data_IF_006323473348
#
_entry.id   IF_006323473348
#
_cell.length_a   1.000
_cell.length_b   1.000
_cell.length_c   1.000
_cell.angle_alpha   90.00
_cell.angle_beta   90.00
_cell.angle_gamma   90.00
#
_symmetry.space_group_name_H-M   'P 1'
#
loop_
_entity.id
_entity.type
_entity.pdbx_description
1 polymer ?
#
# COMPACT_ATOMS: atom_id res chain seq x y z
N UNK A 1 -24.12 -7.34 -0.42
CA UNK A 1 -23.80 -7.54 -1.77
C UNK A 1 -23.08 -6.44 -2.12
N UNK A 2 -21.81 -6.34 -2.80
CA UNK A 2 -21.60 -5.04 -3.56
C UNK A 2 -22.24 -4.83 -4.98
N UNK A 3 -22.83 -5.76 -5.16
CA UNK A 3 -24.03 -5.76 -6.61
C UNK A 3 -25.13 -5.41 -6.38
N UNK A 4 -25.91 -5.58 -5.26
CA UNK A 4 -27.41 -5.24 -4.83
C UNK A 4 -27.02 -3.45 -4.54
N UNK A 5 -26.18 -3.08 -4.06
CA UNK A 5 -25.61 -1.92 -3.43
C UNK A 5 -25.45 -1.03 -5.00
N UNK A 6 -24.76 -1.34 -5.24
CA UNK A 6 -24.54 -0.93 -6.98
C UNK A 6 -25.51 -0.89 -7.83
N UNK A 7 -26.36 -1.62 -7.97
CA UNK A 7 -27.63 -1.91 -8.57
C UNK A 7 -28.46 -0.78 -7.89
N UNK A 8 -28.46 -0.52 -6.86
CA UNK A 8 -29.12 0.73 -6.23
C UNK A 8 -28.93 1.72 -6.67
N UNK A 9 -27.53 2.11 -6.61
CA UNK A 9 -27.33 3.30 -6.82
C UNK A 9 -27.37 3.68 -8.68
N UNK A 10 -27.21 2.74 -9.07
CA UNK A 10 -27.07 2.69 -10.50
C UNK A 10 -28.68 2.58 -11.29
N UNK A 11 -29.69 2.71 -9.94
CA UNK A 11 -31.24 2.93 -10.41
C UNK A 11 -31.05 4.44 -10.17
N UNK A 12 -30.90 5.02 -9.72
CA UNK A 12 -30.95 6.79 -9.80
C UNK A 12 -30.91 6.92 -8.11
N UNK A 13 -30.47 6.37 -6.99
CA UNK A 13 -30.85 6.71 -5.73
C UNK A 13 -29.76 6.98 -5.36
N UNK A 14 -30.01 8.41 -4.97
CA UNK A 14 -28.89 9.43 -4.70
C UNK A 14 -29.06 9.90 -3.26
N UNK A 15 -29.68 9.12 -2.12
CA UNK A 15 -29.90 9.38 -0.97
C UNK A 15 -29.71 8.53 0.00
N UNK A 16 -29.03 8.63 0.57
CA UNK A 16 -29.05 7.85 2.30
C UNK A 16 -30.47 7.45 2.45
N UNK A 17 -30.67 6.01 2.60
CA UNK A 17 -32.45 5.86 3.16
C UNK A 17 -32.32 5.99 4.83
N UNK A 18 -30.79 6.25 5.31
CA UNK A 18 -31.19 5.81 6.80
C UNK A 18 -30.43 7.31 7.34
N UNK A 19 -29.72 8.01 7.07
CA UNK A 19 -29.08 9.67 6.98
C UNK A 19 -30.27 10.38 6.51
N UNK A 20 -30.54 10.06 4.95
CA UNK A 20 -31.24 11.05 4.25
C UNK A 20 -29.85 12.25 3.51
N UNK A 21 -29.10 12.26 3.99
CA UNK A 21 -28.13 12.86 3.07
C UNK A 21 -28.00 12.59 1.74
N UNK A 22 -27.84 13.89 0.87
CA UNK A 22 -27.31 13.31 -0.75
C UNK A 22 -26.16 12.67 -0.53
N UNK A 23 -25.90 11.46 -1.61
CA UNK A 23 -24.98 10.78 -1.61
C UNK A 23 -24.00 11.85 -3.03
N UNK A 24 -22.61 11.73 -2.87
CA UNK A 24 -21.67 12.26 -3.66
C UNK A 24 -22.20 11.54 -4.85
N UNK A 25 -21.85 12.52 -6.34
CA UNK A 25 -21.82 12.60 -7.82
C UNK A 25 -21.09 10.68 -8.08
N UNK A 26 -20.76 10.18 -7.46
CA UNK A 26 -19.59 8.85 -7.75
C UNK A 26 -19.10 8.39 -6.50
N UNK A 27 -20.02 7.70 -5.57
CA UNK A 27 -19.66 7.32 -4.50
C UNK A 27 -18.75 5.94 -4.26
N UNK A 28 -17.84 6.27 -4.30
CA UNK A 28 -17.00 5.39 -4.32
C UNK A 28 -17.19 4.42 -3.01
N UNK A 29 -17.65 2.90 -3.57
CA UNK A 29 -17.83 1.94 -2.51
C UNK A 29 -16.89 1.37 -1.85
N UNK A 30 -16.68 1.75 -0.40
CA UNK A 30 -15.66 1.23 0.01
C UNK A 30 -15.78 -0.06 0.58
N UNK A 31 -14.90 -1.30 0.63
CA UNK A 31 -15.34 -2.48 1.42
C UNK A 31 -15.64 -2.48 2.39
N UNK A 32 -15.94 -3.20 3.54
CA UNK A 32 -16.10 -3.47 4.79
C UNK A 32 -15.60 -4.70 5.23
N UNK A 33 -14.04 -4.84 5.31
CA UNK A 33 -13.61 -5.64 4.98
C UNK A 33 -13.50 -6.20 6.25
N UNK A 34 -13.76 -5.74 7.59
CA UNK A 34 -13.98 -6.53 9.08
C UNK A 34 -15.44 -7.02 9.44
N UNK A 35 -16.23 -6.83 8.15
CA UNK A 35 -18.01 -7.07 7.94
C UNK A 35 -17.57 -8.74 7.57
N UNK A 36 -17.54 -8.52 6.23
CA UNK A 36 -16.92 -9.65 5.39
C UNK A 36 -15.89 -10.72 6.39
N UNK A 37 -14.92 -10.37 7.12
CA UNK A 37 -13.82 -11.16 7.84
C UNK A 37 -15.17 -12.10 8.77
N UNK A 38 -15.56 -11.12 9.63
CA UNK A 38 -16.73 -11.96 10.39
C UNK A 38 -18.11 -12.98 10.26
N UNK A 39 -18.40 -12.23 8.61
CA UNK A 39 -19.45 -13.38 8.13
C UNK A 39 -18.38 -14.90 7.67
N UNK A 40 -17.23 -14.74 7.44
CA UNK A 40 -16.73 -15.79 6.12
C UNK A 40 -16.02 -16.16 7.88
N UNK A 41 -15.73 -16.18 9.08
CA UNK A 41 -15.65 -16.54 10.29
C UNK A 41 -16.56 -17.48 10.92
N UNK A 42 -17.96 -16.86 10.54
CA UNK A 42 -19.06 -17.76 11.08
C UNK A 42 -19.62 -18.47 10.35
N UNK A 43 -19.14 -18.78 8.91
CA UNK A 43 -19.75 -19.52 7.87
C UNK A 43 -18.85 -20.91 8.19
N UNK A 44 -17.66 -20.77 8.54
CA UNK A 44 -16.82 -21.70 8.65
C UNK A 44 -17.10 -22.70 10.29
N UNK A 45 -18.21 -21.84 11.10
CA UNK A 45 -18.42 -22.66 11.99
C UNK A 45 -19.76 -23.53 11.58
N UNK A 46 -20.43 -23.69 10.43
CA UNK A 46 -21.36 -24.88 10.47
C UNK A 46 -20.90 -25.79 9.54
N UNK A 47 -21.28 -26.82 10.11
CA UNK A 47 -21.10 -27.85 9.06
C UNK A 47 -21.67 -28.39 7.88
N UNK A 48 -20.70 -27.92 6.51
CA UNK A 48 -21.35 -28.34 5.35
C UNK A 48 -21.12 -29.78 4.88
N UNK A 49 -22.03 -30.73 5.16
CA UNK A 49 -21.94 -32.05 4.58
C UNK A 49 -22.26 -31.85 3.10
N UNK A 50 -21.02 -32.23 2.25
CA UNK A 50 -21.34 -33.06 0.62
C UNK A 50 -20.12 -33.50 0.45
N UNK A 51 -19.96 -34.97 0.22
CA UNK A 51 -19.61 -35.78 -0.43
C UNK A 51 -19.17 -35.71 -1.87
N UNK A 52 -18.46 -35.03 -2.33
CA UNK A 52 -17.80 -35.33 -4.13
C UNK A 52 -16.46 -35.36 -4.17
N UNK A 53 -15.90 -35.68 -4.97
CA UNK A 53 -14.86 -35.92 -5.52
C UNK A 53 -14.19 -34.91 -5.69
N UNK A 54 -13.15 -34.44 -5.35
CA UNK A 54 -12.55 -32.94 -5.09
C UNK A 54 -11.85 -32.70 -6.55
N UNK A 55 -12.19 -31.39 -7.45
CA UNK A 55 -11.24 -31.48 -8.42
C UNK A 55 -9.99 -30.31 -8.26
N UNK A 56 -8.95 -30.38 -8.92
CA UNK A 56 -7.40 -29.18 -8.84
C UNK A 56 -7.81 -28.07 -8.34
N UNK A 57 -8.88 -27.74 -8.87
CA UNK A 57 -9.54 -26.49 -8.29
C UNK A 57 -9.39 -26.63 -6.60
N UNK A 58 -10.47 -27.30 -6.44
CA UNK A 58 -11.24 -27.18 -4.99
C UNK A 58 -9.83 -27.92 -3.86
N UNK A 59 -8.62 -28.27 -4.45
CA UNK A 59 -7.73 -28.44 -3.77
C UNK A 59 -7.03 -27.29 -3.38
N UNK A 60 -6.94 -26.52 -4.42
CA UNK A 60 -6.34 -25.40 -4.27
C UNK A 60 -6.98 -24.53 -3.46
N UNK A 61 -8.15 -24.53 -3.23
CA UNK A 61 -8.97 -23.61 -2.78
C UNK A 61 -8.62 -23.80 -1.48
N UNK A 62 -8.81 -25.59 -0.94
CA UNK A 62 -8.71 -25.63 0.65
C UNK A 62 -7.32 -25.60 0.74
N UNK A 63 -6.52 -25.89 0.21
CA UNK A 63 -5.01 -25.05 0.63
C UNK A 63 -4.98 -23.55 0.83
N UNK A 64 -5.42 -22.78 0.31
CA UNK A 64 -5.30 -21.29 0.66
C UNK A 64 -6.09 -20.97 1.90
N UNK A 65 -7.28 -21.54 2.10
CA UNK A 65 -7.83 -21.73 3.61
C UNK A 65 -7.50 -22.25 4.53
N UNK A 66 -6.98 -23.21 4.56
CA UNK A 66 -5.59 -23.54 5.46
C UNK A 66 -4.89 -22.24 6.11
N UNK A 67 -4.21 -22.14 4.86
CA UNK A 67 -3.42 -21.20 5.25
C UNK A 67 -3.84 -19.75 5.71
N UNK A 68 -4.69 -19.33 5.41
CA UNK A 68 -5.56 -18.17 6.13
C UNK A 68 -6.17 -18.44 7.04
N UNK A 69 -6.46 -19.54 8.05
CA UNK A 69 -6.99 -20.32 9.00
C UNK A 69 -5.51 -20.09 9.83
N UNK A 70 -4.93 -21.05 9.40
CA UNK A 70 -3.25 -20.59 10.19
C UNK A 70 -2.80 -19.08 10.62
N UNK A 71 -2.87 -18.42 9.49
CA UNK A 71 -2.25 -16.67 9.82
C UNK A 71 -3.08 -16.29 10.75
N UNK A 72 -4.50 -16.33 10.68
CA UNK A 72 -5.60 -15.81 11.47
C UNK A 72 -6.13 -16.08 12.93
N UNK A 73 -5.45 -17.33 13.13
CA UNK A 73 -5.19 -17.95 14.45
C UNK A 73 -4.36 -17.82 15.57
N UNK A 74 -4.88 -16.91 16.71
CA UNK A 74 -4.00 -16.65 17.82
C UNK A 74 -2.92 -17.76 18.48
N UNK A 75 -3.60 -19.06 18.24
CA UNK A 75 -3.07 -20.06 18.81
C UNK A 75 -1.65 -20.42 18.33
N UNK A 76 -1.64 -20.37 16.75
CA UNK A 76 -0.84 -20.22 15.64
C UNK A 76 1.03 -19.75 16.48
N UNK A 77 1.71 -20.78 16.06
CA UNK A 77 3.08 -20.16 16.39
C UNK A 77 3.49 -19.81 15.37
N UNK A 78 4.72 -18.64 15.99
CA UNK A 78 5.28 -17.88 14.93
C UNK A 78 6.02 -18.90 13.57
N UNK A 79 6.35 -19.82 13.75
CA UNK A 79 6.57 -20.78 12.76
C UNK A 79 5.71 -21.50 11.89
N UNK A 80 4.44 -21.19 11.87
CA UNK A 80 3.38 -21.59 11.41
C UNK A 80 2.62 -20.95 10.68
N UNK A 81 2.71 -19.44 11.37
CA UNK A 81 2.77 -18.27 10.83
C UNK A 81 3.19 -18.13 9.24
N UNK A 82 4.46 -18.05 9.87
CA UNK A 82 5.83 -18.10 8.38
C UNK A 82 6.07 -18.68 7.83
N UNK A 83 5.60 -19.83 7.63
CA UNK A 83 5.16 -20.97 6.58
C UNK A 83 3.99 -20.62 5.87
N UNK A 84 2.79 -19.85 6.71
CA UNK A 84 1.58 -20.11 5.87
C UNK A 84 2.22 -18.61 5.25
N UNK A 85 2.12 -17.80 5.62
CA UNK A 85 2.86 -16.42 4.96
C UNK A 85 3.76 -16.59 3.69
N UNK A 86 4.83 -17.40 4.00
CA UNK A 86 5.44 -17.75 2.70
C UNK A 86 4.95 -18.53 1.60
N UNK A 87 3.79 -19.27 1.47
CA UNK A 87 3.31 -19.71 1.17
C UNK A 87 2.23 -18.98 0.25
N UNK A 88 1.42 -18.17 1.14
CA UNK A 88 0.33 -17.17 0.25
C UNK A 88 0.82 -16.16 -0.45
N UNK A 89 2.11 -15.66 0.18
CA UNK A 89 3.12 -14.11 -0.60
C UNK A 89 3.46 -15.35 -2.24
N UNK A 90 3.42 -16.67 -2.86
CA UNK A 90 3.73 -17.14 -3.81
C UNK A 90 2.78 -17.27 -4.46
N UNK A 91 1.46 -17.65 -3.88
CA UNK A 91 0.25 -18.11 -4.44
C UNK A 91 -0.50 -16.20 -4.95
N UNK A 92 -0.52 -15.36 -4.08
CA UNK A 92 -0.50 -14.16 -4.02
C UNK A 92 0.04 -13.68 -5.19
N UNK A 93 1.21 -14.08 -5.78
CA UNK A 93 2.34 -12.94 -6.22
C UNK A 93 1.08 -13.43 -8.02
N UNK A 94 0.45 -14.60 -8.23
CA UNK A 94 0.32 -14.66 -9.69
C UNK A 94 -0.92 -14.52 -10.00
N UNK A 95 -2.04 -15.12 -8.60
CA UNK A 95 -3.20 -15.28 -8.91
C UNK A 95 -4.06 -13.87 -8.19
N UNK A 96 -5.07 -13.32 -8.91
CA UNK A 96 -5.79 -12.01 -8.06
C UNK A 96 -7.39 -12.56 -7.79
N UNK A 97 -7.62 -14.20 -8.34
CA UNK A 97 -8.71 -14.62 -7.38
C UNK A 97 -7.98 -14.92 -5.73
N UNK A 98 -6.93 -15.12 -5.46
CA UNK A 98 -6.21 -15.51 -4.55
C UNK A 98 -5.96 -14.35 -3.78
N UNK A 99 -5.70 -13.39 -4.28
CA UNK A 99 -5.32 -11.99 -3.71
C UNK A 99 -7.23 -11.58 -3.12
N UNK A 100 -8.18 -11.75 -4.05
CA UNK A 100 -9.25 -11.30 -3.18
C UNK A 100 -9.60 -11.86 -2.20
N UNK A 101 -9.51 -13.11 -2.14
CA UNK A 101 -10.37 -14.00 -0.72
C UNK A 101 -8.79 -13.84 -0.03
N UNK A 102 -7.73 -13.71 0.21
CA UNK A 102 -7.44 -13.24 1.02
C UNK A 102 -7.55 -11.93 1.96
N UNK A 103 -7.78 -10.88 0.70
CA UNK A 103 -8.22 -10.10 1.53
C UNK A 103 -9.71 -9.96 2.16
N UNK A 104 -10.41 -10.81 1.64
CA UNK A 104 -11.74 -10.45 2.14
C UNK A 104 -11.97 -11.71 3.38
N UNK A 105 -11.16 -12.50 3.81
CA UNK A 105 -10.96 -13.19 4.90
C UNK A 105 -10.33 -12.95 6.18
N UNK A 106 -10.20 -11.75 6.36
CA UNK A 106 -9.79 -11.20 7.74
C UNK A 106 -7.71 -11.53 7.68
N UNK A 107 -7.06 -11.66 6.60
CA UNK A 107 -5.58 -12.53 6.56
C UNK A 107 -5.05 -10.67 6.44
N UNK A 108 -5.53 -9.80 5.83
CA UNK A 108 -4.91 -8.36 6.20
C UNK A 108 -4.63 -8.27 7.04
N UNK A 109 -5.57 -8.40 8.83
CA UNK A 109 -5.59 -7.55 9.82
C UNK A 109 -4.13 -8.75 10.53
N UNK A 110 -4.28 -10.04 10.28
CA UNK A 110 -3.55 -10.81 11.06
C UNK A 110 -1.68 -10.66 10.44
N UNK A 111 -1.78 -10.07 9.19
CA UNK A 111 -0.56 -9.95 8.40
C UNK A 111 -0.27 -8.61 8.97
N UNK A 112 -1.15 -7.54 9.38
CA UNK A 112 -0.61 -6.32 9.78
C UNK A 112 0.14 -6.31 11.66
N UNK A 113 -0.58 -6.94 11.67
CA UNK A 113 -0.11 -7.84 13.50
C UNK A 113 1.26 -8.91 13.63
N UNK A 114 1.58 -8.91 12.33
CA UNK A 114 2.99 -9.97 11.62
C UNK A 114 4.06 -8.62 11.70
N UNK A 115 3.20 -8.07 11.16
CA UNK A 115 4.52 -6.68 10.79
C UNK A 115 4.53 -5.82 12.55
N UNK A 116 4.19 -5.71 13.18
CA UNK A 116 4.18 -5.56 14.63
C UNK A 116 5.07 -6.61 15.48
N UNK A 117 5.12 -7.71 15.02
CA UNK A 117 5.60 -8.51 15.78
C UNK A 117 7.21 -8.45 16.11
N UNK A 118 8.02 -7.91 15.56
CA UNK A 118 9.10 -8.09 16.22
C UNK A 118 10.20 -8.60 15.32
N UNK A 119 9.33 -9.81 14.94
CA UNK A 119 10.13 -10.62 14.19
C UNK A 119 10.07 -10.10 12.79
N UNK A 120 11.78 -10.15 12.17
CA UNK A 120 12.03 -9.37 11.06
C UNK A 120 11.67 -10.30 9.89
N UNK A 121 11.77 -11.62 9.88
CA UNK A 121 11.52 -12.44 8.89
C UNK A 121 10.12 -12.87 8.90
N UNK A 122 9.11 -12.38 9.76
CA UNK A 122 7.72 -12.42 9.67
C UNK A 122 7.31 -11.03 8.96
N UNK A 123 7.89 -9.95 9.13
CA UNK A 123 7.63 -8.43 9.17
C UNK A 123 7.58 -8.37 7.42
N UNK A 124 9.17 -8.70 7.03
CA UNK A 124 9.23 -8.79 5.78
C UNK A 124 8.33 -9.29 4.80
N UNK A 125 8.13 -11.02 5.22
CA UNK A 125 6.85 -12.18 4.65
C UNK A 125 5.37 -11.20 4.58
N UNK A 126 5.09 -10.49 5.70
CA UNK A 126 4.01 -9.89 6.13
C UNK A 126 3.52 -9.02 4.95
N UNK A 127 4.67 -7.77 5.28
CA UNK A 127 4.99 -6.47 4.03
C UNK A 127 4.82 -7.24 2.48
N UNK A 128 5.31 -8.11 2.53
CA UNK A 128 5.32 -8.72 0.89
C UNK A 128 4.04 -8.93 0.37
N UNK A 129 3.24 -9.80 1.56
CA UNK A 129 1.96 -10.17 1.28
C UNK A 129 0.90 -8.77 1.20
N UNK A 130 1.11 -8.05 1.53
CA UNK A 130 0.67 -6.66 1.69
C UNK A 130 0.61 -6.22 0.37
N UNK A 131 1.81 -6.44 0.05
CA UNK A 131 2.42 -5.71 -1.43
C UNK A 131 1.58 -6.36 -2.44
N UNK A 132 1.56 -7.99 -2.16
CA UNK A 132 0.79 -8.52 -3.47
C UNK A 132 -0.81 -8.10 -3.32
N UNK A 133 -1.52 -8.22 -2.21
CA UNK A 133 -2.48 -7.71 -2.05
C UNK A 133 -2.93 -6.36 -2.58
N UNK A 134 -2.20 -5.43 -2.74
CA UNK A 134 -2.44 -3.99 -3.06
C UNK A 134 -2.12 -4.10 -4.56
N UNK A 135 -1.52 -5.46 -5.42
CA UNK A 135 -1.67 -5.37 -7.05
C UNK A 135 -3.17 -5.52 -7.74
N UNK A 136 -4.50 -5.60 -6.45
CA UNK A 136 -5.74 -5.50 -7.05
C UNK A 136 -6.08 -3.93 -6.92
N UNK A 137 -7.05 -3.47 -7.44
CA UNK A 137 -7.37 -1.95 -7.45
C UNK A 137 -8.13 -1.92 -6.70
N UNK A 138 -9.32 -2.56 -6.71
CA UNK A 138 -10.63 -2.75 -5.85
C UNK A 138 -9.80 -3.16 -4.11
N UNK A 139 -8.63 -3.83 -3.96
CA UNK A 139 -8.16 -3.69 -2.69
C UNK A 139 -7.29 -2.78 -1.89
N UNK A 140 -7.06 -1.57 -3.02
CA UNK A 140 -5.86 -0.45 -2.16
C UNK A 140 -6.81 0.24 -1.36
N UNK A 141 -7.76 1.10 -0.98
CA UNK A 141 -8.70 1.92 -0.21
C UNK A 141 -8.82 0.97 0.90
N UNK A 142 -9.27 -0.44 0.41
CA UNK A 142 -9.86 -1.44 1.76
C UNK A 142 -8.33 -1.10 2.72
N UNK A 143 -7.04 -1.79 1.82
CA UNK A 143 -6.22 -1.87 2.72
C UNK A 143 -5.55 -0.60 3.67
N UNK A 144 -5.39 0.31 2.30
CA UNK A 144 -6.02 1.88 3.76
C UNK A 144 -6.47 1.92 4.86
N UNK A 145 -7.86 1.70 4.74
CA UNK A 145 -9.10 2.08 5.96
C UNK A 145 -9.07 0.85 6.86
N UNK A 146 -8.32 -0.54 6.27
CA UNK A 146 -7.19 -1.45 7.49
C UNK A 146 -6.52 -0.80 8.20
N UNK A 147 -5.65 0.21 7.89
CA UNK A 147 -4.84 0.78 8.78
C UNK A 147 -3.70 0.75 8.59
N UNK A 148 -3.20 0.13 7.27
CA UNK A 148 -1.75 -0.34 6.91
C UNK A 148 -0.94 1.06 6.69
N UNK A 149 -1.49 2.27 6.52
CA UNK A 149 -0.24 3.20 6.37
C UNK A 149 0.14 3.32 7.72
N UNK A 150 -0.18 3.62 9.21
CA UNK A 150 0.53 3.39 10.35
C UNK A 150 1.56 2.63 10.48
N UNK A 151 1.46 1.38 9.68
CA UNK A 151 2.45 0.32 9.99
C UNK A 151 3.79 0.27 9.23
N UNK A 152 3.17 0.69 7.90
CA UNK A 152 4.07 1.02 6.38
C UNK A 152 4.82 2.28 7.15
N UNK A 153 4.43 2.71 7.96
CA UNK A 153 5.26 4.18 8.31
C UNK A 153 6.41 4.33 9.47
N UNK A 154 6.04 3.25 10.60
CA UNK A 154 6.59 2.73 11.83
C UNK A 154 8.06 1.98 10.41
N UNK A 155 7.80 1.31 10.09
CA UNK A 155 8.54 0.33 9.22
C UNK A 155 9.32 1.01 8.08
N UNK A 156 8.92 2.26 7.43
CA UNK A 156 9.88 2.84 6.84
C UNK A 156 11.03 3.57 7.85
N UNK A 157 10.99 4.11 9.00
CA UNK A 157 11.95 4.79 10.24
C UNK A 157 12.64 3.90 10.56
N UNK A 158 12.15 2.53 11.42
CA UNK A 158 13.01 1.77 12.10
C UNK A 158 13.16 0.41 11.14
N UNK A 159 12.45 0.07 10.49
CA UNK A 159 12.79 -1.67 9.60
C UNK A 159 14.30 -2.11 9.30
N UNK A 160 13.93 -3.17 9.04
CA UNK A 160 15.74 -3.43 7.88
C UNK A 160 15.27 -2.68 6.34
N UNK A 161 16.30 -2.64 5.69
CA UNK A 161 16.92 -2.14 4.63
C UNK A 161 15.74 -2.57 3.34
N UNK A 162 15.51 -3.89 3.65
CA UNK A 162 14.61 -4.72 2.73
C UNK A 162 12.97 -4.35 3.00
N UNK A 163 12.71 -4.57 4.39
CA UNK A 163 11.45 -4.17 4.76
C UNK A 163 11.24 -2.63 4.58
N UNK A 164 12.11 -1.60 4.33
CA UNK A 164 11.76 -0.24 4.12
C UNK A 164 11.70 -0.29 2.85
N UNK A 165 12.65 -0.83 1.55
CA UNK A 165 12.11 -0.59 0.10
C UNK A 165 10.64 -1.23 -0.03
N UNK A 166 10.44 -2.58 0.47
CA UNK A 166 9.09 -2.91 0.45
C UNK A 166 8.04 -1.95 0.59
N UNK A 167 8.04 -1.56 1.83
CA UNK A 167 6.95 -0.16 2.25
C UNK A 167 6.93 0.47 1.67
N UNK A 168 8.13 1.12 1.03
CA UNK A 168 8.10 2.21 0.03
C UNK A 168 7.59 1.85 -1.20
N UNK A 169 7.62 0.61 -1.90
CA UNK A 169 6.97 0.09 -2.91
C UNK A 169 5.24 -0.55 -2.54
N UNK A 170 5.67 -0.58 -1.32
CA UNK A 170 3.27 -0.62 -1.20
C UNK A 170 3.09 1.24 -1.01
N UNK A 171 3.26 1.94 -1.03
CA UNK A 171 2.84 3.24 -0.94
C UNK A 171 2.72 3.29 -2.11
N UNK A 172 3.71 3.21 -3.15
CA UNK A 172 3.46 3.14 -4.79
C UNK A 172 2.25 3.00 -5.22
N UNK A 173 2.18 1.39 -4.68
CA UNK A 173 1.00 0.63 -4.68
C UNK A 173 -0.22 1.25 -4.85
N UNK A 174 0.20 1.72 -3.06
CA UNK A 174 -1.79 2.20 -2.57
C UNK A 174 -1.67 3.46 -3.40
N UNK A 175 -0.99 4.37 -3.99
CA UNK A 175 -0.97 5.37 -3.89
C UNK A 175 -1.30 5.68 -5.31
N UNK A 176 -1.86 4.91 -6.37
CA UNK A 176 -2.45 4.96 -7.87
C UNK A 176 -3.82 4.73 -7.58
N UNK A 177 -4.54 5.33 -6.40
CA UNK A 177 -5.91 5.83 -6.45
C UNK A 177 -5.59 7.34 -5.59
N UNK A 178 -6.12 8.09 -6.25
CA UNK A 178 -6.54 9.82 -6.23
C UNK A 178 -6.25 9.59 -4.46
N UNK A 179 -7.52 8.99 -3.95
CA UNK A 179 -7.84 9.22 -2.46
C UNK A 179 -7.15 8.73 -1.68
N UNK A 180 -6.32 7.56 -1.97
CA UNK A 180 -5.10 6.99 -1.53
C UNK A 180 -3.99 8.14 -1.17
N UNK A 181 -4.08 8.63 -2.54
CA UNK A 181 -2.43 9.79 -2.05
C UNK A 181 -3.03 11.00 -1.07
N UNK A 182 -4.17 11.17 -1.06
CA UNK A 182 -4.36 12.74 -0.63
C UNK A 182 -4.46 11.91 1.15
N UNK A 183 -4.65 10.93 1.55
CA UNK A 183 -4.67 9.88 2.92
C UNK A 183 -3.15 10.22 3.53
N UNK A 184 -2.47 9.09 2.24
CA UNK A 184 -1.20 9.02 2.65
C UNK A 184 -0.47 10.07 3.01
N UNK A 185 -0.56 10.98 2.03
CA UNK A 185 0.47 11.91 2.15
C UNK A 185 0.01 13.07 3.08
N UNK A 186 -1.24 13.15 3.38
CA UNK A 186 -1.69 14.09 4.72
C UNK A 186 -1.25 13.16 6.50
N UNK A 187 -0.85 12.01 6.12
CA UNK A 187 -0.42 10.70 6.90
C UNK A 187 0.81 11.69 8.08
N UNK A 188 0.76 11.85 9.27
CA UNK A 188 1.69 12.17 9.79
C UNK A 188 3.38 11.56 9.97
N UNK A 189 4.02 11.97 9.51
CA UNK A 189 5.46 11.50 9.52
C UNK A 189 5.85 10.88 7.85
N UNK A 190 4.67 10.26 7.13
CA UNK A 190 4.49 9.48 5.87
C UNK A 190 5.53 10.24 4.73
N UNK A 191 5.38 11.58 4.70
CA UNK A 191 6.43 11.93 3.64
C UNK A 191 7.88 12.33 4.20
N UNK A 192 8.05 12.53 5.73
CA UNK A 192 9.39 12.80 6.08
C UNK A 192 9.49 12.04 6.30
N UNK A 193 9.26 10.29 6.66
CA UNK A 193 9.80 9.18 6.26
C UNK A 193 10.97 8.83 5.57
N UNK A 194 9.79 9.27 4.13
CA UNK A 194 10.48 8.59 2.70
C UNK A 194 11.52 9.99 2.42
N UNK A 195 10.87 11.32 2.89
CA UNK A 195 12.29 12.04 2.54
C UNK A 195 13.79 11.49 3.08
N UNK A 196 13.27 11.42 4.38
CA UNK A 196 14.93 10.67 4.81
C UNK A 196 15.40 9.51 4.49
N UNK A 197 14.68 8.82 3.82
CA UNK A 197 14.79 6.77 3.22
C UNK A 197 15.72 7.54 2.07
N UNK A 198 15.17 8.25 1.16
CA UNK A 198 15.89 8.74 0.17
C UNK A 198 17.43 8.86 0.13
N UNK A 199 17.51 10.17 1.62
CA UNK A 199 18.82 11.23 1.91
C UNK A 199 19.81 9.79 2.40
N UNK A 200 19.40 8.82 3.37
CA UNK A 200 20.37 8.07 4.21
C UNK A 200 20.10 6.31 3.56
N UNK A 201 19.24 5.94 2.69
CA UNK A 201 19.21 4.47 2.54
C UNK A 201 20.13 4.33 1.32
N UNK A 202 20.30 2.39 0.84
CA UNK A 202 21.03 1.87 0.05
C UNK A 202 19.77 2.59 -1.46
N UNK A 203 20.65 1.84 -2.62
CA UNK A 203 20.37 2.42 -4.08
C UNK A 203 19.04 1.87 -4.36
N UNK A 204 18.33 0.80 -3.37
CA UNK A 204 17.05 0.61 -3.69
C UNK A 204 16.18 1.06 -2.73
N UNK A 205 16.33 1.21 -1.49
CA UNK A 205 15.67 1.86 -0.49
C UNK A 205 15.42 3.70 -1.60
N UNK A 206 16.69 4.29 -1.64
CA UNK A 206 16.65 5.46 -2.44
C UNK A 206 15.31 5.39 -3.65
N UNK A 207 15.95 4.42 -4.30
CA UNK A 207 14.50 3.94 -5.64
C UNK A 207 13.38 3.83 -5.06
N UNK A 208 12.93 3.32 -4.36
CA UNK A 208 11.79 2.67 -4.06
C UNK A 208 11.30 4.44 -3.76
N UNK A 209 11.85 4.78 -2.42
CA UNK A 209 11.13 5.98 -2.23
C UNK A 209 11.10 6.88 -3.04
N UNK A 210 12.00 7.65 -3.98
CA UNK A 210 11.61 8.64 -4.67
C UNK A 210 10.67 7.82 -5.45
N UNK A 211 10.20 6.66 -6.21
CA UNK A 211 9.10 6.23 -6.88
C UNK A 211 7.95 6.41 -5.93
N UNK A 212 7.90 6.63 -4.67
CA UNK A 212 7.14 6.86 -3.43
C UNK A 212 6.85 8.35 -3.83
N UNK A 213 7.49 9.09 -3.47
CA UNK A 213 7.34 10.38 -3.19
C UNK A 213 6.83 11.12 -4.83
N UNK A 214 7.23 10.21 -5.96
CA UNK A 214 6.89 10.69 -7.36
C UNK A 214 5.31 10.38 -7.48
N UNK A 215 5.16 9.50 -7.01
CA UNK A 215 3.21 8.67 -7.05
C UNK A 215 2.47 9.20 -6.27
N UNK A 216 3.15 9.71 -4.92
CA UNK A 216 2.27 10.95 -3.80
C UNK A 216 2.24 12.37 -4.49
N UNK A 217 3.35 13.00 -5.28
CA UNK A 217 3.29 14.24 -5.79
C UNK A 217 2.46 14.68 -6.59
N UNK A 218 1.87 13.54 -8.11
CA UNK A 218 0.69 13.63 -8.88
C UNK A 218 -0.32 14.15 -7.89
N UNK A 219 -0.63 14.12 -6.70
CA UNK A 219 -1.64 14.53 -6.20
C UNK A 219 -1.06 16.52 -5.51
N UNK A 220 -1.24 17.41 -6.11
CA UNK A 220 -1.19 18.85 -5.87
C UNK A 220 -0.66 19.24 -4.46
N UNK A 221 -1.72 19.07 -3.28
CA UNK A 221 -1.35 19.35 -2.31
C UNK A 221 -0.25 18.85 -1.14
N UNK A 222 0.57 17.22 -2.04
CA UNK A 222 0.95 16.58 -1.40
C UNK A 222 2.97 17.54 -1.89
N UNK A 223 2.59 17.98 -3.27
CA UNK A 223 3.77 18.83 -3.59
C UNK A 223 4.51 19.51 -2.35
N UNK A 224 3.29 20.67 -1.91
CA UNK A 224 4.25 21.59 -1.10
C UNK A 224 4.54 20.82 0.37
N UNK A 225 3.73 19.79 0.79
CA UNK A 225 4.21 19.03 2.27
C UNK A 225 5.61 18.52 1.59
N UNK A 226 6.03 17.87 0.54
CA UNK A 226 7.34 17.14 0.56
C UNK A 226 8.27 18.40 0.41
N UNK A 227 7.84 19.32 -0.29
CA UNK A 227 9.30 21.02 -0.15
C UNK A 227 9.35 20.90 1.05
N UNK A 228 8.03 21.46 2.23
CA UNK A 228 8.31 21.83 3.47
C UNK A 228 9.00 20.54 4.33
N UNK A 229 9.16 19.11 3.90
CA UNK A 229 9.70 18.85 4.22
C UNK A 229 11.39 18.82 4.08
N UNK A 230 12.33 19.41 3.61
CA UNK A 230 13.48 20.07 3.16
C UNK A 230 13.84 18.85 1.89
N UNK A 231 13.21 18.61 1.30
CA UNK A 231 13.28 17.22 0.11
C UNK A 231 14.11 17.65 -0.78
N UNK A 232 14.32 19.24 -1.50
CA UNK A 232 14.75 19.68 -2.74
C UNK A 232 15.88 19.58 -2.97
N UNK A 233 17.01 19.57 -1.41
CA UNK A 233 18.54 19.43 -1.50
C UNK A 233 18.99 18.57 -1.60
N UNK A 234 18.16 17.63 -1.08
CA UNK A 234 17.93 15.83 -1.12
C UNK A 234 17.93 15.56 -2.42
N UNK A 235 16.35 15.74 -3.24
CA UNK A 235 16.62 15.13 -4.33
C UNK A 235 17.18 15.68 -5.65
N UNK A 236 17.90 17.10 -5.12
CA UNK A 236 19.13 17.63 -6.48
C UNK A 236 20.22 16.55 -6.37
N UNK A 237 20.97 16.16 -4.86
CA UNK A 237 21.93 15.54 -4.58
C UNK A 237 21.71 13.90 -5.50
N UNK A 238 20.56 13.53 -5.43
CA UNK A 238 19.86 12.42 -5.96
C UNK A 238 19.78 12.51 -7.19
N UNK A 239 19.22 13.53 -7.93
CA UNK A 239 19.36 13.32 -9.21
C UNK A 239 20.84 13.62 -9.77
N UNK A 240 22.17 14.56 -9.32
CA UNK A 240 23.19 14.29 -9.87
C UNK A 240 24.07 13.15 -9.44
N UNK A 241 23.49 12.09 -8.42
CA UNK A 241 23.70 11.03 -8.22
C UNK A 241 23.70 10.23 -9.75
N UNK A 242 22.94 10.43 -10.20
CA UNK A 242 21.60 9.48 -11.62
C UNK A 242 20.77 8.78 -11.14
N UNK A 243 20.12 9.15 -10.13
CA UNK A 243 18.72 8.68 -9.37
C UNK A 243 17.60 9.30 -10.59
N UNK A 244 17.41 8.84 -11.69
CA UNK A 244 16.48 9.37 -12.71
C UNK A 244 14.92 9.76 -11.84
N UNK A 245 14.39 9.13 -11.15
CA UNK A 245 13.03 9.48 -10.58
C UNK A 245 13.42 10.49 -9.54
N UNK A 246 14.14 11.08 -9.13
CA UNK A 246 14.62 12.74 -8.22
C UNK A 246 14.11 13.59 -9.53
N UNK A 247 14.70 13.59 -10.38
CA UNK A 247 14.15 14.65 -11.81
C UNK A 247 12.73 14.45 -11.85
N UNK A 248 12.16 13.70 -11.38
CA UNK A 248 10.65 13.30 -12.19
C UNK A 248 9.94 14.53 -10.88
N UNK A 249 10.36 13.57 -9.86
CA UNK A 249 9.74 14.60 -8.76
C UNK A 249 10.01 16.13 -8.44
N UNK A 250 11.31 16.36 -8.93
CA UNK A 250 11.89 17.98 -8.94
C UNK A 250 10.77 18.44 -10.08
N UNK A 251 10.84 17.91 -11.11
CA UNK A 251 9.80 18.19 -12.69
C UNK A 251 7.95 18.61 -11.21
N UNK A 252 7.74 17.92 -10.89
CA UNK A 252 6.53 17.74 -9.95
C UNK A 252 6.59 19.04 -9.08
N UNK A 253 7.30 18.92 -8.07
CA UNK A 253 7.56 20.02 -7.01
C UNK A 253 7.83 21.56 -7.89
N UNK A 254 8.74 21.74 -8.88
CA UNK A 254 8.38 23.15 -9.62
C UNK A 254 6.76 23.49 -10.18
N UNK A 255 6.10 22.75 -10.22
CA UNK A 255 4.48 23.10 -10.39
C UNK A 255 4.03 23.80 -9.20
N UNK A 256 4.78 23.97 -8.02
CA UNK A 256 4.54 24.81 -6.87
C UNK A 256 4.95 26.01 -6.45
N UNK A 257 4.59 26.86 -6.31
CA UNK A 257 5.73 27.81 -5.42
C UNK A 257 6.92 28.01 -4.88
N UNK A 258 6.44 27.14 -3.86
CA UNK A 258 7.73 27.23 -2.64
C UNK A 258 8.42 25.96 -3.07
N UNK A 259 7.98 24.91 -4.42
CA UNK A 259 8.89 24.00 -5.02
C UNK A 259 10.27 25.07 -5.84
N UNK A 260 9.33 25.98 -6.20
CA UNK A 260 10.62 26.98 -6.91
C UNK A 260 11.20 28.00 -6.19
N UNK A 261 10.71 28.49 -5.18
CA UNK A 261 11.52 29.22 -4.26
C UNK A 261 12.27 28.45 -3.82
N UNK A 262 11.94 27.63 -3.16
CA UNK A 262 13.54 26.19 -2.67
C UNK A 262 14.36 25.80 -3.35
N UNK A 263 14.44 25.37 -5.32
CA UNK A 263 15.15 24.89 -5.87
C UNK A 263 15.86 26.38 -6.48
N UNK A 264 15.28 27.98 -6.18
CA UNK A 264 16.20 28.28 -6.32
C UNK A 264 17.48 28.99 -5.50
N UNK A 265 17.13 28.39 -4.38
CA UNK A 265 18.03 28.96 -3.14
C UNK A 265 18.93 27.18 -3.31
N UNK A 266 19.49 26.49 -4.08
CA UNK A 266 20.08 25.34 -4.45
C UNK A 266 21.46 26.05 -5.11
N UNK A 267 22.30 26.01 -4.80
CA UNK A 267 23.59 26.17 -5.92
C UNK A 267 23.62 25.03 -6.86
N UNK A 268 24.05 25.68 -7.92
CA UNK A 268 24.64 24.32 -8.61
C UNK A 268 23.44 23.86 -9.45
N UNK A 269 22.42 24.46 -8.75
CA UNK A 269 20.95 23.22 -9.31
C UNK A 269 20.64 23.26 -11.09
N UNK A 270 21.32 24.28 -11.89
CA UNK A 270 21.03 24.36 -13.14
C UNK A 270 21.85 23.48 -13.30
N UNK A 271 23.38 23.21 -13.16
CA UNK A 271 24.73 22.23 -13.56
C UNK A 271 24.13 21.31 -13.41
N UNK A 272 23.83 20.72 -12.29
CA UNK A 272 23.23 19.29 -12.05
C UNK A 272 22.02 18.86 -13.30
N UNK A 273 21.12 19.71 -13.55
CA UNK A 273 20.54 19.58 -15.02
C UNK A 273 21.13 19.46 -16.03
N UNK A 274 22.00 20.58 -16.25
CA UNK A 274 22.80 20.36 -17.58
C UNK A 274 23.68 19.01 -17.72
N UNK A 275 24.11 18.51 -16.40
CA UNK A 275 24.75 17.25 -16.38
C UNK A 275 24.27 16.35 -17.03
N UNK A 276 22.53 16.41 -16.05
CA UNK A 276 21.64 15.21 -16.75
C UNK A 276 21.30 15.44 -18.12
N UNK A 277 21.17 16.85 -18.15
CA UNK A 277 20.68 16.96 -19.75
C UNK A 277 21.81 15.58 -21.42
N UNK A 278 23.26 16.31 -20.84
CA UNK A 278 24.27 15.78 -21.32
C UNK A 278 24.55 14.13 -21.20
N UNK A 279 24.33 13.81 -20.22
CA UNK A 279 24.76 12.09 -19.58
C UNK A 279 23.39 11.38 -20.15
N UNK A 280 22.21 11.71 -20.40
CA UNK A 280 21.38 10.89 -20.77
C UNK A 280 20.30 11.03 -21.68
#
# INVERSE_FOLDING_TARGET
DRVSIQQWIDSGNRTCPITKLPLSENPSLIPNHALRSLISNFAHVSPKESSRPRTQQEHSQSQSQALISTLVSRSSSNASKLESLSRLVRLTKRDSSIRRKVTESGAVRAALDCVDSGNQVLQEKSLSLLLNLSLEDDNKVGLVADGVIRRIVAVLRVGSPDCKAIAATLLTSLAVVEVNKATIGSYPDAISALVYLLRVGNDRERKESATALYALCSFPDNRKRVVDCGSVPILVEAADSGLERAVEVLGLLVKCRGGREEMSKVSGFVEVLVNILKNG
#
